data_IF_278306587364
#
_entry.id   IF_278306587364
#
_cell.length_a   1.000
_cell.length_b   1.000
_cell.length_c   1.000
_cell.angle_alpha   90.00
_cell.angle_beta   90.00
_cell.angle_gamma   90.00
#
_symmetry.space_group_name_H-M   'P 1'
#
loop_
_entity.id
_entity.type
_entity.pdbx_description
1 polymer ?
#
# COMPACT_ATOMS: atom_id res chain seq x y z
N UNK A 1 -61.56 28.08 -32.63
CA UNK A 1 -61.22 28.25 -31.07
C UNK A 1 -59.97 26.39 -30.84
N UNK A 2 -59.08 26.55 -30.39
CA UNK A 2 -58.49 25.99 -30.01
C UNK A 2 -57.06 27.05 -29.56
N UNK A 3 -57.06 27.80 -27.98
CA UNK A 3 -56.47 28.57 -27.18
C UNK A 3 -55.37 27.94 -26.57
N UNK A 4 -54.45 27.75 -27.50
CA UNK A 4 -53.06 26.84 -27.44
C UNK A 4 -52.11 27.91 -26.88
N UNK A 5 -51.64 28.10 -25.63
CA UNK A 5 -51.67 28.88 -24.54
C UNK A 5 -49.59 29.37 -25.34
N UNK A 6 -49.32 30.03 -25.91
CA UNK A 6 -47.98 30.71 -25.91
C UNK A 6 -46.69 31.08 -24.39
N UNK A 7 -46.29 29.66 -24.28
CA UNK A 7 -44.98 29.37 -23.01
C UNK A 7 -44.17 29.61 -23.96
N UNK A 8 -43.46 30.35 -23.98
CA UNK A 8 -42.08 30.59 -24.58
C UNK A 8 -41.22 30.98 -23.06
N UNK A 9 -40.09 29.65 -22.98
CA UNK A 9 -39.69 29.08 -22.10
C UNK A 9 -38.11 29.63 -22.31
N UNK A 10 -37.46 30.42 -22.16
CA UNK A 10 -35.94 30.31 -22.38
C UNK A 10 -35.03 29.43 -22.12
N UNK A 11 -34.05 29.11 -23.18
CA UNK A 11 -32.66 28.90 -22.92
C UNK A 11 -33.13 27.22 -22.86
N UNK A 12 -32.39 26.44 -23.95
CA UNK A 12 -31.30 25.37 -24.47
C UNK A 12 -32.09 23.76 -24.00
N UNK A 13 -32.74 23.25 -25.14
CA UNK A 13 -32.75 22.00 -25.25
C UNK A 13 -31.66 21.39 -25.81
N UNK A 14 -30.74 20.99 -25.29
CA UNK A 14 -30.27 19.26 -26.19
C UNK A 14 -28.92 19.54 -27.17
N UNK A 15 -27.83 18.83 -26.87
CA UNK A 15 -27.67 17.96 -27.71
C UNK A 15 -26.03 17.73 -27.42
N UNK A 16 -25.88 16.93 -26.65
CA UNK A 16 -24.37 15.93 -26.37
C UNK A 16 -24.08 15.46 -27.52
N UNK A 17 -23.02 16.09 -28.35
CA UNK A 17 -22.82 15.37 -29.56
C UNK A 17 -21.31 15.28 -28.89
N UNK A 18 -20.80 13.96 -28.79
CA UNK A 18 -19.52 13.28 -29.01
C UNK A 18 -19.08 13.62 -30.39
N UNK A 19 -17.51 13.30 -30.96
CA UNK A 19 -16.13 12.95 -30.18
C UNK A 19 -15.23 13.64 -30.99
N UNK A 20 -13.96 13.03 -31.25
CA UNK A 20 -12.84 12.53 -30.45
C UNK A 20 -11.76 13.36 -30.81
N UNK A 21 -10.31 13.37 -30.06
CA UNK A 21 -8.86 14.05 -29.64
C UNK A 21 -8.25 12.65 -29.60
N UNK A 22 -7.94 11.69 -30.54
CA UNK A 22 -6.62 11.00 -30.74
C UNK A 22 -5.77 12.03 -30.43
N UNK A 23 -4.88 12.38 -29.83
CA UNK A 23 -3.45 13.13 -29.75
C UNK A 23 -2.45 12.64 -29.06
N UNK A 24 -1.81 11.69 -30.00
CA UNK A 24 -0.77 10.96 -30.23
C UNK A 24 0.36 12.29 -30.52
N UNK A 25 1.25 12.31 -29.74
CA UNK A 25 2.22 13.30 -30.02
C UNK A 25 3.65 12.51 -29.00
N UNK A 26 4.07 11.40 -29.48
CA UNK A 26 5.84 11.72 -28.84
C UNK A 26 6.87 12.08 -29.45
N UNK A 27 7.62 13.27 -28.32
CA UNK A 27 8.64 13.84 -28.66
C UNK A 27 9.09 13.64 -27.19
N UNK A 28 10.48 13.71 -26.98
CA UNK A 28 11.59 13.21 -27.35
C UNK A 28 12.27 13.38 -26.30
N UNK A 29 13.02 12.05 -26.17
CA UNK A 29 14.25 12.09 -24.87
C UNK A 29 15.21 13.98 -24.88
N UNK A 30 15.76 14.18 -23.75
CA UNK A 30 16.82 15.32 -23.80
C UNK A 30 16.05 16.74 -23.69
N UNK A 31 15.37 16.87 -22.33
CA UNK A 31 15.73 17.81 -21.95
C UNK A 31 15.64 17.61 -20.18
N UNK A 32 16.97 17.16 -19.91
CA UNK A 32 17.44 17.09 -17.85
C UNK A 32 18.10 18.50 -17.72
N UNK A 33 17.14 19.12 -16.97
CA UNK A 33 18.19 19.73 -15.60
C UNK A 33 16.98 19.65 -14.45
N UNK A 34 17.50 18.62 -13.97
CA UNK A 34 16.71 17.81 -12.19
C UNK A 34 18.01 18.78 -11.67
N UNK A 35 17.92 19.31 -10.59
CA UNK A 35 18.41 20.14 -9.64
C UNK A 35 19.21 18.86 -8.45
N UNK A 36 20.41 18.64 -9.20
CA UNK A 36 20.75 17.60 -7.94
C UNK A 36 20.94 18.24 -6.98
N UNK A 37 19.96 18.63 -6.27
CA UNK A 37 19.10 18.13 -4.49
C UNK A 37 17.90 18.78 -4.29
N UNK A 38 17.67 17.37 -4.37
CA UNK A 38 16.36 17.30 -3.83
C UNK A 38 16.40 15.93 -3.00
N UNK A 39 17.71 15.11 -2.59
CA UNK A 39 18.05 14.72 -1.56
C UNK A 39 18.12 15.17 -0.21
N UNK A 40 17.37 14.87 0.93
CA UNK A 40 17.88 15.55 2.45
C UNK A 40 17.53 16.74 2.42
N UNK A 41 16.18 16.54 2.16
CA UNK A 41 14.92 17.86 3.43
C UNK A 41 14.08 17.05 3.82
N UNK A 42 14.38 16.08 5.06
CA UNK A 42 13.19 15.40 5.54
C UNK A 42 13.95 14.81 6.80
N UNK A 43 15.01 15.60 7.77
CA UNK A 43 15.52 14.97 8.66
C UNK A 43 15.54 16.03 10.06
N UNK A 44 14.14 16.13 10.71
CA UNK A 44 13.69 17.35 11.66
C UNK A 44 12.87 17.33 12.54
N UNK A 45 12.41 16.06 12.67
CA UNK A 45 11.80 15.49 13.94
C UNK A 45 11.81 14.00 13.55
N UNK A 46 12.74 13.24 14.21
CA UNK A 46 12.41 11.45 14.70
C UNK A 46 11.45 11.93 15.41
N UNK A 47 10.00 11.56 15.24
CA UNK A 47 8.82 10.64 16.47
C UNK A 47 9.33 9.18 16.21
N UNK A 48 10.60 8.61 16.78
CA UNK A 48 11.23 7.69 16.52
C UNK A 48 9.68 6.54 17.62
N UNK A 49 8.95 7.46 17.93
CA UNK A 49 7.67 6.53 19.05
C UNK A 49 6.55 6.07 17.99
N UNK A 50 6.34 6.94 16.44
CA UNK A 50 5.87 6.04 15.79
C UNK A 50 5.96 4.91 14.45
N UNK A 51 6.79 4.28 14.91
CA UNK A 51 7.30 3.15 14.19
C UNK A 51 6.78 2.00 14.09
N UNK A 52 5.70 0.77 13.29
CA UNK A 52 5.18 -0.28 13.65
C UNK A 52 6.39 -1.18 14.35
N UNK A 53 6.28 -2.08 15.07
CA UNK A 53 6.98 -2.70 15.63
C UNK A 53 6.40 -4.11 15.45
N UNK A 54 7.26 -5.03 14.71
CA UNK A 54 7.01 -6.24 14.72
C UNK A 54 8.18 -7.55 15.15
N UNK A 55 7.49 -8.73 15.79
CA UNK A 55 6.29 -8.86 15.85
C UNK A 55 5.44 -7.97 16.95
N UNK A 56 4.09 -8.18 16.80
CA UNK A 56 3.16 -7.50 18.10
C UNK A 56 2.48 -8.12 18.32
N UNK A 57 1.93 -8.32 19.97
CA UNK A 57 0.91 -8.87 20.18
C UNK A 57 -0.62 -8.17 20.36
N UNK A 58 -1.67 -8.54 19.98
CA UNK A 58 -3.22 -8.15 19.91
C UNK A 58 -4.22 -9.25 20.15
N UNK A 59 -4.78 -9.24 21.53
CA UNK A 59 -5.49 -9.92 21.94
C UNK A 59 -4.86 -11.38 22.12
N UNK A 60 -3.72 -11.66 22.14
CA UNK A 60 -3.27 -12.83 22.20
C UNK A 60 -3.01 -13.42 20.70
N UNK A 61 -2.62 -12.71 19.88
CA UNK A 61 -2.48 -13.40 18.59
C UNK A 61 -1.58 -12.53 17.64
N UNK A 62 -0.37 -13.18 17.71
CA UNK A 62 0.86 -12.35 17.27
C UNK A 62 0.96 -12.41 15.59
N UNK A 63 1.28 -10.89 15.42
CA UNK A 63 1.05 -10.04 14.41
C UNK A 63 2.61 -10.02 13.68
N UNK A 64 2.68 -10.57 12.35
CA UNK A 64 4.04 -10.05 12.20
C UNK A 64 4.19 -8.87 10.61
N UNK A 65 3.07 -8.47 10.33
CA UNK A 65 2.92 -7.06 9.32
C UNK A 65 1.43 -6.45 9.76
N UNK A 66 1.40 -5.46 8.83
CA UNK A 66 0.30 -4.76 8.96
C UNK A 66 -1.13 -5.57 8.83
N UNK A 67 -2.13 -5.75 9.80
CA UNK A 67 -3.34 -6.36 9.91
C UNK A 67 -4.52 -5.82 9.65
N UNK A 68 -5.73 -6.30 9.55
CA UNK A 68 -7.04 -5.70 9.53
C UNK A 68 -7.58 -6.52 10.58
N UNK A 69 -7.25 -6.82 11.68
CA UNK A 69 -7.85 -7.83 12.68
C UNK A 69 -8.22 -6.55 13.19
N UNK A 70 -10.18 -6.84 13.41
CA UNK A 70 -11.24 -5.24 14.17
C UNK A 70 -10.90 -4.32 13.53
N UNK A 71 -10.26 -3.93 12.13
CA UNK A 71 -10.36 -2.79 11.59
C UNK A 71 -10.59 -2.83 10.09
N UNK A 72 -11.47 -1.90 9.58
CA UNK A 72 -11.73 -1.64 7.95
C UNK A 72 -10.06 -1.03 7.37
N UNK A 73 -9.30 -0.85 8.19
CA UNK A 73 -7.96 -0.22 7.52
C UNK A 73 -6.67 -1.10 8.00
N UNK A 74 -5.77 -1.53 7.37
CA UNK A 74 -4.73 -2.07 7.89
C UNK A 74 -4.00 -1.25 9.05
N UNK A 75 -3.59 -1.64 10.27
CA UNK A 75 -2.94 -1.02 11.23
C UNK A 75 -1.83 -1.73 11.59
N UNK A 76 -1.09 -1.38 12.39
CA UNK A 76 0.20 -1.59 12.84
C UNK A 76 -0.04 -1.08 14.80
N UNK A 77 0.43 -2.13 16.03
CA UNK A 77 1.12 -1.65 17.15
C UNK A 77 2.22 -0.92 16.80
N UNK A 78 2.28 0.28 17.88
CA UNK A 78 4.23 0.79 18.33
C UNK A 78 4.47 0.37 19.32
N UNK A 79 4.36 -1.20 20.01
CA UNK A 79 4.80 -1.87 21.04
C UNK A 79 4.65 -3.47 20.75
N UNK A 80 5.55 -4.05 21.07
CA UNK A 80 5.72 -5.48 21.03
C UNK A 80 4.91 -5.88 21.63
N UNK A 81 4.13 -5.71 22.88
CA UNK A 81 2.85 -6.19 23.21
C UNK A 81 2.13 -5.17 23.46
N UNK A 82 0.57 -5.04 22.56
CA UNK A 82 -0.45 -3.83 22.50
C UNK A 82 -0.85 -3.31 23.85
N UNK A 83 -0.11 -2.03 23.90
CA UNK A 83 -0.82 -0.93 25.27
C UNK A 83 -1.77 -0.23 24.75
N UNK A 84 -2.16 0.29 23.74
CA UNK A 84 -3.48 0.83 22.58
C UNK A 84 -2.61 1.98 22.08
N UNK A 85 -1.09 1.36 21.95
CA UNK A 85 -1.03 2.84 20.67
C UNK A 85 -0.65 1.89 19.70
N UNK A 86 -1.04 2.65 18.64
CA UNK A 86 -0.95 2.22 17.09
C UNK A 86 -1.38 3.29 15.94
N UNK A 87 -1.07 2.70 14.65
CA UNK A 87 -1.11 4.18 13.49
C UNK A 87 -1.88 3.04 12.51
N UNK A 88 -2.40 3.48 11.25
CA UNK A 88 -2.91 3.27 10.34
C UNK A 88 -1.55 2.89 9.09
N UNK A 89 -1.27 1.40 8.38
CA UNK A 89 -0.59 1.45 7.88
C UNK A 89 -0.35 2.22 6.47
N UNK A 90 0.92 2.95 6.36
CA UNK A 90 1.20 3.31 4.90
C UNK A 90 2.46 2.02 4.28
N UNK A 91 2.72 2.62 2.92
CA UNK A 91 3.11 2.30 2.18
C UNK A 91 4.69 1.48 2.81
N UNK A 92 5.00 2.53 3.33
CA UNK A 92 6.31 2.01 4.12
C UNK A 92 6.22 0.98 5.39
N UNK A 93 5.40 0.90 6.15
CA UNK A 93 4.93 -0.37 7.11
C UNK A 93 5.01 -1.50 7.21
N UNK A 94 5.05 -1.74 5.90
CA UNK A 94 4.68 -3.21 5.93
C UNK A 94 5.60 -3.73 6.37
N UNK A 95 6.32 -5.21 6.84
CA UNK A 95 7.27 -5.69 7.59
C UNK A 95 8.02 -6.29 6.32
N UNK A 96 9.40 -6.30 6.83
CA UNK A 96 9.96 -6.94 5.76
C UNK A 96 10.74 -8.39 5.64
N UNK A 97 11.32 -9.06 4.50
CA UNK A 97 11.71 -10.27 4.70
C UNK A 97 12.90 -10.81 5.68
N UNK A 98 12.51 -11.25 6.01
CA UNK A 98 13.93 -11.51 7.50
C UNK A 98 14.87 -12.86 6.54
N UNK A 99 15.98 -12.69 6.85
CA UNK A 99 17.05 -13.45 6.26
C UNK A 99 17.70 -13.85 7.61
N UNK A 100 18.52 -15.20 7.63
CA UNK A 100 17.85 -16.16 6.39
C UNK A 100 16.74 -16.36 7.76
N UNK A 101 15.43 -17.29 6.59
CA UNK A 101 14.57 -18.15 7.41
C UNK A 101 14.37 -19.13 7.13
N UNK A 102 13.67 -19.86 7.61
CA UNK A 102 13.86 -21.21 8.00
C UNK A 102 12.18 -22.10 7.55
N UNK A 103 12.11 -22.83 5.99
CA UNK A 103 11.13 -23.42 6.13
C UNK A 103 11.47 -24.60 5.12
N UNK A 104 10.61 -25.79 6.00
CA UNK A 104 10.68 -27.05 5.43
C UNK A 104 11.78 -27.85 6.28
N UNK A 105 12.25 -27.03 7.40
CA UNK A 105 13.69 -27.60 7.95
C UNK A 105 14.76 -27.12 7.26
N UNK A 106 14.35 -26.29 6.12
CA UNK A 106 15.77 -25.61 5.97
C UNK A 106 16.04 -24.38 5.68
N UNK A 107 17.32 -23.63 5.90
CA UNK A 107 17.60 -22.30 6.04
C UNK A 107 17.62 -21.74 4.09
N UNK A 108 16.90 -20.46 4.29
CA UNK A 108 16.92 -19.56 2.61
C UNK A 108 17.49 -18.31 3.17
N UNK A 109 18.60 -17.73 2.65
CA UNK A 109 18.44 -16.35 2.73
C UNK A 109 18.29 -15.48 1.27
N UNK A 110 17.47 -15.87 0.98
CA UNK A 110 16.35 -15.27 -0.47
C UNK A 110 15.32 -15.59 -0.53
N UNK A 111 14.20 -14.80 -1.87
CA UNK A 111 13.09 -15.61 -1.88
C UNK A 111 13.11 -16.51 -2.52
N UNK A 112 12.07 -17.99 -2.27
CA UNK A 112 11.95 -19.07 -2.87
C UNK A 112 10.96 -18.97 -3.54
N UNK A 113 10.45 -19.87 -4.21
CA UNK A 113 9.28 -20.57 -5.07
C UNK A 113 8.78 -21.59 -4.58
N UNK A 114 9.80 -22.17 -3.58
CA UNK A 114 9.32 -24.19 -2.99
C UNK A 114 8.17 -23.92 -2.06
N UNK A 115 7.06 -24.46 -2.33
CA UNK A 115 5.75 -24.21 -1.61
C UNK A 115 4.80 -23.50 -1.81
N UNK A 116 5.00 -22.39 -2.95
CA UNK A 116 4.02 -21.58 -3.58
C UNK A 116 3.24 -22.14 -4.72
N UNK A 117 1.92 -22.37 -4.64
CA UNK A 117 1.00 -23.83 -5.05
C UNK A 117 0.76 -22.38 -6.57
N UNK A 118 1.00 -21.10 -6.28
CA UNK A 118 1.23 -19.58 -7.72
C UNK A 118 2.54 -19.63 -8.18
N UNK A 119 3.35 -20.34 -7.79
CA UNK A 119 5.00 -20.28 -8.56
C UNK A 119 5.50 -19.03 -8.15
N UNK A 120 4.83 -17.65 -7.34
CA UNK A 120 5.52 -16.77 -6.90
C UNK A 120 6.86 -16.94 -5.72
N UNK A 121 7.65 -15.79 -5.62
CA UNK A 121 8.66 -15.98 -5.32
C UNK A 121 7.99 -15.39 -3.69
N UNK A 122 8.11 -15.82 -2.51
CA UNK A 122 8.13 -15.20 -1.46
C UNK A 122 9.23 -15.61 -0.12
N UNK A 123 9.07 -15.15 0.88
CA UNK A 123 9.98 -14.79 1.77
C UNK A 123 9.32 -14.88 3.07
N UNK A 124 10.15 -15.19 4.14
CA UNK A 124 9.24 -15.25 5.75
C UNK A 124 9.69 -13.84 6.46
N UNK A 125 8.37 -13.53 6.73
CA UNK A 125 8.77 -12.35 8.02
C UNK A 125 9.40 -12.62 9.34
N UNK A 126 9.62 -13.83 9.22
CA UNK A 126 10.45 -13.89 10.82
C UNK A 126 11.25 -15.19 10.69
N UNK A 127 12.09 -15.75 11.51
CA UNK A 127 13.31 -15.99 11.63
C UNK A 127 12.89 -17.75 10.96
N UNK A 128 11.10 -18.24 11.68
CA UNK A 128 11.42 -19.59 11.86
C UNK A 128 9.75 -19.90 11.54
N UNK A 129 9.42 -19.48 9.90
CA UNK A 129 8.25 -20.42 9.03
C UNK A 129 7.29 -21.54 9.43
N UNK A 130 8.20 -21.95 9.56
CA UNK A 130 7.46 -24.04 10.09
C UNK A 130 6.66 -23.15 11.40
N UNK A 131 7.18 -22.60 12.28
CA UNK A 131 6.16 -21.95 13.76
C UNK A 131 5.41 -20.98 13.53
N UNK A 132 5.87 -20.04 12.75
CA UNK A 132 5.50 -18.38 13.06
C UNK A 132 4.19 -18.37 11.59
N UNK A 133 4.44 -19.37 10.21
CA UNK A 133 3.93 -19.26 9.10
C UNK A 133 3.35 -17.97 8.71
N UNK A 134 4.60 -17.13 9.11
CA UNK A 134 4.62 -15.60 9.02
C UNK A 134 4.99 -15.33 7.34
N UNK A 135 4.62 -14.76 6.55
CA UNK A 135 5.07 -14.75 5.04
C UNK A 135 4.24 -13.33 4.16
#
# INVERSE_FOLDING_TARGET
>A
LCLGIFVIWVGESMFLQLDPVIGDQQLSEDYFILPKEMEDIASGAETKDMKCVFPFTYKGIKFFSCTSHDSIFLWCSLSADYTGRWKYCTKTDYAKCVFPFIYGNKSYQACIKTGSVTKRYWCSLSPNFDEDRAW
#
